data_IF_301088170047
#
_entry.id   IF_301088170047
#
_cell.length_a   1.000
_cell.length_b   1.000
_cell.length_c   1.000
_cell.angle_alpha   90.00
_cell.angle_beta   90.00
_cell.angle_gamma   90.00
#
_symmetry.space_group_name_H-M   'P 1'
#
loop_
_entity.id
_entity.type
_entity.pdbx_description
1 polymer ?
#
# COMPACT_ATOMS: atom_id res chain seq x y z
N UNK A 1 8.61 18.19 6.21
CA UNK A 1 8.18 19.45 5.31
C UNK A 1 8.81 18.84 3.81
N UNK A 2 9.75 19.59 4.31
CA UNK A 2 10.47 19.78 2.99
C UNK A 2 10.92 18.45 1.86
N UNK A 3 10.67 16.93 2.25
CA UNK A 3 10.64 16.08 1.69
C UNK A 3 9.86 15.69 0.70
N UNK A 4 8.15 16.09 1.19
CA UNK A 4 7.34 16.37 0.07
C UNK A 4 7.26 16.83 -0.85
N UNK A 5 8.32 18.23 -0.77
CA UNK A 5 8.01 18.30 -1.85
C UNK A 5 9.79 18.06 -2.84
N UNK A 6 10.48 17.62 -2.29
CA UNK A 6 11.48 17.20 -3.14
C UNK A 6 11.04 15.75 -3.19
N UNK A 7 9.71 15.32 -3.41
CA UNK A 7 9.22 14.09 -4.29
C UNK A 7 9.59 12.67 -2.79
N UNK A 8 10.09 13.20 -2.23
CA UNK A 8 10.26 11.50 -1.23
C UNK A 8 9.10 10.92 -1.18
N UNK A 9 8.59 9.80 -0.70
CA UNK A 9 7.39 8.67 -0.96
C UNK A 9 8.36 7.53 -0.03
N UNK A 10 7.02 7.29 0.87
CA UNK A 10 7.57 5.87 2.01
C UNK A 10 7.98 4.81 1.10
N UNK A 11 8.72 4.31 1.79
CA UNK A 11 9.11 2.46 1.02
C UNK A 11 7.79 2.19 1.63
N UNK A 12 7.52 0.71 0.46
CA UNK A 12 6.70 0.30 0.67
C UNK A 12 6.72 -1.29 1.87
N UNK A 13 5.78 -1.52 2.51
CA UNK A 13 5.88 -1.81 3.91
C UNK A 13 5.73 -3.20 3.27
N UNK A 14 6.98 -4.41 4.21
CA UNK A 14 6.82 -5.43 3.84
C UNK A 14 5.38 -6.42 3.94
N UNK A 15 5.42 -7.37 3.08
CA UNK A 15 3.94 -7.92 2.64
C UNK A 15 2.36 -7.33 2.62
N UNK A 16 2.70 -5.80 2.58
CA UNK A 16 1.71 -5.01 1.36
C UNK A 16 1.61 -5.88 -0.19
N UNK A 17 0.74 -6.34 -0.23
CA UNK A 17 0.15 -6.84 -1.96
C UNK A 17 0.97 -5.88 -2.67
N UNK A 18 1.33 -6.24 -3.50
CA UNK A 18 2.28 -5.68 -5.03
C UNK A 18 1.59 -4.77 -5.75
N UNK A 19 0.24 -5.27 -5.87
CA UNK A 19 -0.54 -4.68 -6.23
C UNK A 19 -1.37 -3.05 -6.17
N UNK A 20 -1.33 -3.29 -4.39
CA UNK A 20 -1.33 -2.38 -4.29
C UNK A 20 0.06 -1.35 -3.96
N UNK A 21 1.11 -1.61 -3.80
CA UNK A 21 1.90 -0.87 -3.76
C UNK A 21 2.29 -0.29 -5.21
N UNK A 22 1.78 -1.06 -6.36
CA UNK A 22 2.10 -0.09 -7.59
C UNK A 22 0.72 0.83 -7.93
N UNK A 23 -0.25 0.60 -6.95
CA UNK A 23 -1.30 1.64 -7.33
C UNK A 23 -0.98 2.85 -6.69
N UNK A 24 -0.57 2.75 -5.50
CA UNK A 24 -0.07 4.28 -4.82
C UNK A 24 1.01 4.86 -5.34
N UNK A 25 2.04 4.29 -5.57
CA UNK A 25 3.10 4.39 -6.55
C UNK A 25 2.91 5.42 -7.69
N UNK A 26 1.57 4.95 -8.55
CA UNK A 26 0.75 5.55 -9.61
C UNK A 26 0.33 6.94 -9.76
N UNK A 27 -0.53 6.98 -8.44
CA UNK A 27 -0.92 8.14 -7.91
C UNK A 27 -0.53 9.01 -7.37
N UNK A 28 0.82 8.68 -7.04
CA UNK A 28 1.96 9.93 -6.86
C UNK A 28 2.91 9.97 -7.64
N UNK A 29 2.77 9.52 -9.00
CA UNK A 29 3.67 9.96 -10.11
C UNK A 29 3.95 11.48 -9.86
N UNK A 30 5.30 12.08 -10.23
CA UNK A 30 5.57 13.41 -10.17
C UNK A 30 5.01 13.99 -11.46
N UNK A 31 5.04 12.97 -12.24
CA UNK A 31 3.73 13.29 -13.73
C UNK A 31 2.45 13.35 -13.89
N UNK A 32 1.88 14.44 -13.64
CA UNK A 32 0.39 14.21 -13.97
C UNK A 32 -0.62 13.59 -14.42
N UNK A 33 0.44 13.28 -15.74
CA UNK A 33 -0.83 12.20 -16.82
C UNK A 33 -0.29 10.53 -16.80
N UNK A 34 0.71 10.62 -15.57
CA UNK A 34 0.52 9.18 -15.31
C UNK A 34 -0.44 8.72 -14.24
N UNK A 35 -0.70 9.71 -13.84
CA UNK A 35 -1.60 9.25 -12.19
C UNK A 35 -3.00 8.62 -12.88
N UNK A 36 -3.06 7.98 -12.49
CA UNK A 36 -4.70 6.82 -13.10
C UNK A 36 -5.94 7.88 -12.63
N UNK A 37 -6.74 7.71 -13.52
CA UNK A 37 -7.87 8.19 -13.36
C UNK A 37 -8.85 8.20 -11.91
N UNK A 38 -10.14 8.44 -11.26
CA UNK A 38 -10.40 7.84 -9.71
C UNK A 38 -11.31 6.71 -10.12
N UNK A 39 -11.61 6.47 -11.27
CA UNK A 39 -12.29 4.89 -11.82
C UNK A 39 -11.44 3.99 -11.80
N UNK A 40 -10.98 3.89 -12.26
CA UNK A 40 -9.79 3.01 -12.55
C UNK A 40 -9.29 2.67 -10.64
N UNK A 41 -9.21 3.97 -10.23
CA UNK A 41 -8.30 3.62 -8.78
C UNK A 41 -9.51 2.50 -7.93
N UNK A 42 -10.54 3.42 -7.93
CA UNK A 42 -11.27 2.31 -7.26
C UNK A 42 -11.91 1.16 -8.04
N UNK A 43 -11.84 0.53 -9.37
CA UNK A 43 -11.84 -0.87 -9.61
C UNK A 43 -10.91 -1.23 -9.48
N UNK A 44 -9.82 -1.09 -9.16
CA UNK A 44 -8.51 -1.50 -8.82
C UNK A 44 -8.39 -1.85 -7.60
N UNK A 45 -9.05 -0.96 -6.98
CA UNK A 45 -9.18 -1.48 -5.14
C UNK A 45 -10.00 -2.27 -5.02
N UNK A 46 -11.58 -2.31 -5.61
CA UNK A 46 -12.71 -3.18 -5.49
C UNK A 46 -11.69 -4.67 -5.57
N UNK A 47 -11.26 -4.90 -6.57
CA UNK A 47 -10.38 -6.22 -7.44
C UNK A 47 -9.56 -6.41 -5.87
N UNK A 48 -8.77 -5.95 -5.60
CA UNK A 48 -7.93 -6.48 -3.86
C UNK A 48 -8.76 -6.08 -2.90
N UNK A 49 -10.28 -6.43 -2.87
CA UNK A 49 -10.62 -6.34 -1.70
C UNK A 49 -11.25 -7.62 -1.77
N UNK A 50 -12.14 -7.87 -2.83
CA UNK A 50 -12.28 -9.17 -3.36
C UNK A 50 -11.59 -10.13 -3.13
N UNK A 51 -10.10 -9.76 -3.21
CA UNK A 51 -8.88 -10.65 -3.04
C UNK A 51 -8.61 -10.88 -1.71
N UNK A 52 -8.22 -10.06 -0.83
CA UNK A 52 -8.32 -9.99 0.35
C UNK A 52 -9.19 -10.81 1.18
N UNK A 53 -10.98 -10.53 1.03
CA UNK A 53 -12.03 -11.53 1.98
C UNK A 53 -11.48 -12.78 1.14
N UNK A 54 -11.19 -13.20 0.14
CA UNK A 54 -10.89 -14.78 -0.45
C UNK A 54 -9.66 -14.99 0.22
N UNK A 55 -8.90 -14.40 0.48
CA UNK A 55 -7.47 -15.02 1.60
C UNK A 55 -7.87 -15.05 2.86
N UNK A 56 -8.91 -14.14 3.55
CA UNK A 56 -9.17 -14.56 4.78
C UNK A 56 -10.22 -15.47 5.08
N UNK A 57 -10.92 -15.53 3.98
CA UNK A 57 -12.17 -16.97 4.63
C UNK A 57 -11.45 -18.24 3.82
N UNK A 58 -10.16 -18.57 3.21
CA UNK A 58 -9.63 -19.71 3.05
C UNK A 58 -7.75 -19.15 3.11
N UNK A 59 -7.92 -19.90 4.86
CA UNK A 59 -6.56 -19.47 5.26
C UNK A 59 -5.21 -20.44 4.56
N UNK A 60 -5.44 -21.81 3.66
CA UNK A 60 -4.41 -22.42 3.23
C UNK A 60 -3.96 -21.37 1.69
N UNK A 61 -4.25 -20.46 1.11
CA UNK A 61 -3.67 -19.37 0.19
C UNK A 61 -2.54 -18.43 1.25
N UNK A 62 -2.72 -18.45 2.10
CA UNK A 62 -1.73 -17.62 2.86
C UNK A 62 -0.21 -18.04 2.43
N UNK A 63 0.53 -17.24 1.80
CA UNK A 63 1.85 -17.29 1.83
C UNK A 63 2.69 -17.28 3.25
N UNK A 64 3.66 -18.74 3.39
CA UNK A 64 3.96 -18.68 4.85
C UNK A 64 4.92 -17.99 4.57
N UNK A 65 4.48 -16.95 5.36
CA UNK A 65 5.72 -15.74 5.51
C UNK A 65 6.13 -15.87 7.44
N UNK A 66 5.92 -16.84 8.15
CA UNK A 66 6.08 -17.12 9.46
C UNK A 66 7.43 -16.57 10.03
N UNK A 67 8.00 -15.50 9.67
CA UNK A 67 9.00 -14.63 10.49
C UNK A 67 9.57 -13.11 9.74
N UNK A 68 8.22 -12.10 10.41
CA UNK A 68 8.89 -11.02 10.95
C UNK A 68 7.69 -9.88 10.82
N UNK A 69 7.25 -9.67 11.77
CA UNK A 69 7.56 -8.38 12.18
C UNK A 69 5.85 -8.04 13.65
N UNK A 70 6.41 -8.80 14.69
CA UNK A 70 6.06 -8.34 15.89
C UNK A 70 6.86 -7.32 15.88
N UNK A 71 7.22 -6.18 16.00
CA UNK A 71 7.81 -4.71 16.27
C UNK A 71 7.82 -4.09 15.43
N UNK A 72 7.03 -2.57 15.40
CA UNK A 72 7.17 -1.57 14.94
C UNK A 72 5.44 -0.48 15.51
N UNK A 73 4.85 -0.81 16.34
CA UNK A 73 4.36 -0.24 16.76
C UNK A 73 4.32 0.69 18.08
N UNK A 74 5.54 1.29 17.94
CA UNK A 74 5.39 2.52 19.04
C UNK A 74 6.52 3.63 18.56
N UNK A 75 5.60 4.55 18.46
CA UNK A 75 5.89 6.21 18.47
C UNK A 75 5.87 6.83 17.02
N UNK A 76 4.41 7.43 16.99
CA UNK A 76 3.86 8.75 16.08
C UNK A 76 3.19 9.54 17.47
N UNK A 77 4.32 10.44 18.20
CA UNK A 77 4.32 11.22 18.96
C UNK A 77 4.35 12.67 18.25
N UNK A 78 3.43 13.40 17.73
CA UNK A 78 3.51 14.71 17.11
C UNK A 78 3.31 15.19 18.39
N UNK A 79 4.55 16.58 18.66
CA UNK A 79 4.43 17.60 19.05
C UNK A 79 4.17 18.81 18.90
N UNK A 80 3.52 19.99 19.26
CA UNK A 80 2.71 21.04 18.61
C UNK A 80 3.67 22.06 18.50
#
# INVERSE_FOLDING_TARGET
MLEVVSGTREKPIANTPADYTSLYSKCWSPDPDKRPALDKILNTLDKLSNRIELIINNPELVPDDSQSMAKNLKNCQCST
#
